data_IF_683917129663
#
_entry.id   IF_683917129663
#
_cell.length_a   1.000
_cell.length_b   1.000
_cell.length_c   1.000
_cell.angle_alpha   90.00
_cell.angle_beta   90.00
_cell.angle_gamma   90.00
#
_symmetry.space_group_name_H-M   'P 1'
#
loop_
_entity.id
_entity.type
_entity.pdbx_description
1 polymer ?
#
# COMPACT_ATOMS: atom_id res chain seq x y z
N UNK A 1 5.73 -14.30 -12.31
CA UNK A 1 4.34 -14.30 -11.82
C UNK A 1 3.62 -13.43 -13.12
N UNK A 2 2.37 -13.90 -13.53
CA UNK A 2 1.51 -13.22 -14.55
C UNK A 2 1.18 -11.71 -14.64
N UNK A 3 1.31 -10.88 -15.46
CA UNK A 3 0.82 -9.26 -15.23
C UNK A 3 -0.63 -9.13 -14.27
N UNK A 4 -1.58 -10.21 -14.89
CA UNK A 4 -2.76 -10.03 -13.76
C UNK A 4 -2.66 -10.22 -12.50
N UNK A 5 -1.81 -11.30 -12.06
CA UNK A 5 -1.66 -11.41 -10.60
C UNK A 5 -0.82 -10.05 -9.89
N UNK A 6 0.34 -9.67 -10.73
CA UNK A 6 1.04 -8.81 -10.12
C UNK A 6 0.00 -7.08 -9.86
N UNK A 7 -0.27 -7.42 -10.66
CA UNK A 7 -2.14 -5.45 -10.62
C UNK A 7 -2.88 -5.89 -9.88
N UNK A 8 -3.57 -7.17 -9.48
CA UNK A 8 -4.76 -7.63 -8.29
C UNK A 8 -3.47 -7.67 -6.57
N UNK A 9 -2.59 -7.88 -6.91
CA UNK A 9 -1.37 -7.72 -5.93
C UNK A 9 -1.27 -6.31 -5.38
N UNK A 10 -0.73 -5.56 -6.15
CA UNK A 10 -0.71 -4.18 -6.57
C UNK A 10 -1.95 -3.21 -5.69
N UNK A 11 -3.22 -3.66 -6.26
CA UNK A 11 -4.22 -2.90 -5.93
C UNK A 11 -4.31 -3.34 -4.64
N UNK A 12 -4.32 -4.62 -3.99
CA UNK A 12 -4.79 -5.26 -3.18
C UNK A 12 -3.85 -4.67 -1.70
N UNK A 13 -1.99 -4.14 -1.89
CA UNK A 13 -1.67 -3.93 -0.91
C UNK A 13 -2.09 -2.38 -0.97
N UNK A 14 -2.55 -1.53 -1.99
CA UNK A 14 -3.07 0.02 -1.85
C UNK A 14 -4.32 0.16 -0.99
N UNK A 15 -5.38 -1.30 -1.48
CA UNK A 15 -6.41 -0.77 -0.72
C UNK A 15 -6.49 -1.01 0.87
N UNK A 16 -5.45 -2.17 1.05
CA UNK A 16 -4.78 -2.35 2.90
C UNK A 16 -4.52 -1.28 3.66
N UNK A 17 -3.75 -0.50 2.62
CA UNK A 17 -2.91 0.06 3.10
C UNK A 17 -3.59 1.78 3.34
N UNK A 18 -4.80 2.01 2.59
CA UNK A 18 -5.37 3.06 2.66
C UNK A 18 -6.20 2.75 3.67
N UNK A 19 -7.05 1.40 3.86
CA UNK A 19 -8.07 1.41 5.35
C UNK A 19 -6.98 1.44 6.35
N UNK A 20 -5.74 1.12 6.55
CA UNK A 20 -4.98 1.05 7.88
C UNK A 20 -4.84 3.06 8.27
N UNK A 21 -4.37 3.53 6.90
CA UNK A 21 -3.91 4.88 7.61
C UNK A 21 -5.34 5.47 7.64
N UNK A 22 -6.35 5.26 6.54
CA UNK A 22 -7.70 6.59 7.03
C UNK A 22 -8.23 5.47 8.58
N UNK A 23 -7.92 4.68 9.34
CA UNK A 23 -8.31 4.06 10.95
C UNK A 23 -7.48 4.98 11.59
N UNK A 24 -5.72 4.99 11.24
CA UNK A 24 -5.54 5.25 11.92
C UNK A 24 -5.59 7.13 12.41
N UNK A 25 -5.75 7.80 10.66
CA UNK A 25 -5.63 8.87 10.91
C UNK A 25 -7.19 9.17 11.06
N UNK A 26 -8.32 8.91 11.59
CA UNK A 26 -9.86 8.75 11.68
C UNK A 26 -9.73 9.10 13.50
N UNK A 27 -8.53 8.39 14.32
CA UNK A 27 -8.27 8.17 15.63
C UNK A 27 -7.67 9.44 16.04
N UNK A 28 -6.66 9.80 15.24
CA UNK A 28 -5.71 11.35 15.09
C UNK A 28 -6.66 12.61 15.33
N UNK A 29 -7.33 12.33 14.06
CA UNK A 29 -7.91 13.76 13.66
C UNK A 29 -9.73 14.05 14.16
N UNK A 30 -10.24 13.31 15.06
CA UNK A 30 -11.61 12.95 15.99
C UNK A 30 -12.80 14.12 15.52
N UNK A 31 -12.08 14.99 14.82
CA UNK A 31 -13.64 15.65 14.44
C UNK A 31 -13.48 16.31 13.02
N UNK A 32 -12.02 17.26 12.43
CA UNK A 32 -11.54 18.24 11.80
C UNK A 32 -11.28 17.23 10.25
N UNK A 33 -11.54 16.34 9.98
CA UNK A 33 -11.02 15.78 8.25
C UNK A 33 -11.20 16.93 7.31
N UNK A 34 -10.74 17.98 7.34
CA UNK A 34 -10.17 18.51 6.33
C UNK A 34 -10.07 17.73 4.97
N UNK A 35 -10.58 17.95 3.55
CA UNK A 35 -10.74 17.76 2.33
C UNK A 35 -8.78 17.58 2.34
N UNK A 36 -7.77 18.00 2.31
CA UNK A 36 -6.40 17.91 2.98
C UNK A 36 -5.51 16.81 3.32
N UNK A 37 -6.64 16.33 4.50
CA UNK A 37 -6.36 15.51 5.49
C UNK A 37 -6.46 14.40 4.29
N UNK A 38 -7.87 14.06 3.58
CA UNK A 38 -7.97 12.95 2.91
C UNK A 38 -7.48 12.85 1.49
N UNK A 39 -6.84 13.84 1.10
CA UNK A 39 -5.90 14.10 0.18
C UNK A 39 -4.36 13.10 0.56
N UNK A 40 -3.70 13.92 1.84
CA UNK A 40 -2.55 13.64 2.04
C UNK A 40 -2.59 11.85 2.65
N UNK A 41 -3.95 11.20 3.25
CA UNK A 41 -3.69 9.71 3.26
C UNK A 41 -3.90 9.33 2.51
N UNK A 42 -4.51 9.78 1.17
CA UNK A 42 -4.41 9.08 -0.30
C UNK A 42 -3.18 8.93 -1.01
N UNK A 43 -2.40 10.00 -0.63
CA UNK A 43 -0.82 10.09 -1.53
C UNK A 43 -0.07 8.96 -1.01
N UNK A 44 -0.03 8.86 0.84
CA UNK A 44 0.86 8.14 1.70
C UNK A 44 0.33 6.65 1.65
N UNK A 45 -0.82 6.43 1.45
CA UNK A 45 -1.08 5.30 0.61
C UNK A 45 -0.74 4.60 -0.43
N UNK A 46 -0.76 5.62 -1.28
CA UNK A 46 0.15 5.23 -2.70
C UNK A 46 1.82 4.79 -2.59
N UNK A 47 2.60 5.70 -1.53
CA UNK A 47 3.69 6.21 -1.15
C UNK A 47 3.98 4.51 -0.85
N UNK A 48 3.42 4.21 0.47
CA UNK A 48 3.72 3.00 0.98
C UNK A 48 3.34 1.84 0.40
N UNK A 49 1.99 2.08 -0.44
CA UNK A 49 1.78 1.16 -1.17
C UNK A 49 2.69 1.00 -2.43
N UNK A 50 3.15 1.63 -2.85
CA UNK A 50 4.49 1.32 -3.90
C UNK A 50 5.67 0.40 -3.32
N UNK A 51 6.03 1.09 -2.26
CA UNK A 51 7.32 0.88 -1.98
C UNK A 51 7.21 -0.76 -1.20
N UNK A 52 6.02 -0.95 -0.37
CA UNK A 52 5.53 -2.11 -0.02
C UNK A 52 4.96 -3.49 -1.57
N UNK A 53 5.15 -3.00 -2.83
CA UNK A 53 4.90 -3.61 -3.89
C UNK A 53 6.40 -4.22 -4.18
N UNK A 54 7.12 -2.89 -4.19
CA UNK A 54 8.95 -3.23 -4.62
C UNK A 54 9.32 -4.10 -3.68
N UNK A 55 8.89 -3.79 -2.33
CA UNK A 55 10.07 -4.44 -1.44
C UNK A 55 9.36 -6.53 -1.47
N UNK A 56 7.79 -6.71 -1.82
CA UNK A 56 7.57 -8.08 -2.19
C UNK A 56 8.21 -8.40 -3.27
N UNK A 57 8.27 -7.57 -4.39
CA UNK A 57 8.90 -8.52 -5.54
C UNK A 57 10.58 -8.56 -5.50
N UNK A 58 10.65 -7.56 -4.83
CA UNK A 58 12.47 -8.27 -4.44
C UNK A 58 12.52 -9.51 -3.45
N UNK A 59 11.82 -9.40 -2.52
CA UNK A 59 11.66 -11.16 -1.96
C UNK A 59 11.27 -12.10 -3.05
N UNK A 60 10.17 -12.12 -3.28
CA UNK A 60 9.78 -12.96 -4.38
C UNK A 60 11.06 -13.12 -5.77
N UNK A 61 11.42 -12.10 -6.13
CA UNK A 61 12.88 -12.31 -7.05
C UNK A 61 13.71 -13.12 -6.01
N UNK A 62 14.09 -12.62 -5.04
CA UNK A 62 15.24 -13.41 -4.37
C UNK A 62 15.17 -14.56 -3.74
N UNK A 63 13.74 -14.95 -3.12
CA UNK A 63 14.11 -16.54 -2.80
C UNK A 63 13.65 -17.61 -3.95
N UNK A 64 13.24 -16.87 -5.80
CA UNK A 64 13.25 -17.46 -6.72
C UNK A 64 14.80 -18.28 -6.81
N UNK A 65 15.84 -17.07 -6.50
CA UNK A 65 17.28 -17.35 -6.39
C UNK A 65 17.76 -18.39 -5.78
N UNK A 66 17.64 -18.06 -4.62
CA UNK A 66 17.19 -19.17 -3.35
C UNK A 66 16.89 -20.63 -3.67
N UNK A 67 16.05 -20.91 -3.90
CA UNK A 67 15.08 -22.28 -4.24
C UNK A 67 16.09 -22.66 -6.09
N UNK A 68 16.52 -22.05 -6.44
CA UNK A 68 17.13 -22.62 -7.55
C UNK A 68 18.80 -23.37 -7.35
#
# INVERSE_FOLDING_TARGET
MNIFKLTILFTMIIIANYSMLKIDFSKFFKRNSTREIKILVSLLSLVIGYISYMTIITIYELSLTLVK
#
